data_IF_777317736321
#
_entry.id   IF_777317736321
#
_cell.length_a   1.000
_cell.length_b   1.000
_cell.length_c   1.000
_cell.angle_alpha   90.00
_cell.angle_beta   90.00
_cell.angle_gamma   90.00
#
_symmetry.space_group_name_H-M   'P 1'
#
loop_
_entity.id
_entity.type
_entity.pdbx_description
1 polymer ?
#
# COMPACT_ATOMS: atom_id res chain seq x y z
N UNK A 1 1.26 -2.01 7.96
CA UNK A 1 2.74 -1.75 7.98
C UNK A 1 3.16 -3.49 8.43
N UNK A 2 3.47 -4.30 8.17
CA UNK A 2 3.70 -5.39 8.32
C UNK A 2 5.12 -5.82 8.25
N UNK A 3 5.51 -6.39 9.13
CA UNK A 3 6.98 -7.27 9.66
C UNK A 3 7.40 -7.83 8.46
N UNK A 4 6.34 -8.56 7.54
CA UNK A 4 7.27 -9.74 6.60
C UNK A 4 6.37 -9.20 5.02
N UNK A 5 7.14 -9.57 3.83
CA UNK A 5 6.78 -9.30 2.39
C UNK A 5 4.84 -10.36 2.57
N UNK A 6 4.92 -11.36 2.79
CA UNK A 6 4.23 -12.13 3.03
C UNK A 6 2.56 -11.87 3.58
N UNK A 7 2.84 -11.72 4.67
CA UNK A 7 2.22 -11.26 5.52
C UNK A 7 1.25 -9.69 4.76
N UNK A 8 2.37 -8.90 4.81
CA UNK A 8 1.97 -8.15 3.72
C UNK A 8 1.48 -8.26 2.61
N UNK A 9 1.40 -8.96 1.42
CA UNK A 9 0.72 -9.34 0.66
C UNK A 9 -0.19 -9.88 0.86
N UNK A 10 -0.64 -11.30 1.49
CA UNK A 10 -1.95 -11.75 2.23
C UNK A 10 -2.82 -10.86 2.43
N UNK A 11 -2.76 -9.75 3.11
CA UNK A 11 -3.35 -8.66 3.95
C UNK A 11 -3.87 -7.89 2.92
N UNK A 12 -2.71 -6.92 1.28
CA UNK A 12 -3.00 -6.32 0.60
C UNK A 12 -4.25 -7.21 -0.76
N UNK A 13 -4.21 -8.70 -0.62
CA UNK A 13 -5.59 -9.48 -1.61
C UNK A 13 -6.58 -9.12 -0.25
N UNK A 14 -6.21 -9.41 0.84
CA UNK A 14 -7.60 -9.59 2.11
C UNK A 14 -8.63 -8.41 2.04
N UNK A 15 -7.53 -6.96 2.04
CA UNK A 15 -8.08 -6.31 2.79
C UNK A 15 -8.06 -4.98 1.64
N UNK A 16 -7.47 -5.45 0.51
CA UNK A 16 -7.28 -4.04 -0.14
C UNK A 16 -8.02 -4.23 -1.75
N UNK A 17 -7.89 -5.50 -1.66
CA UNK A 17 -7.77 -6.11 -3.88
C UNK A 17 -6.97 -5.92 -4.21
N UNK A 18 -5.37 -5.44 -3.49
CA UNK A 18 -4.45 -5.04 -4.35
C UNK A 18 -3.16 -6.07 -4.42
N UNK A 19 -2.35 -5.85 -5.61
CA UNK A 19 -1.71 -6.82 -5.57
C UNK A 19 0.09 -5.83 -5.22
N UNK A 20 0.69 -6.92 -4.40
CA UNK A 20 1.93 -6.92 -4.50
C UNK A 20 2.43 -6.11 -3.18
N UNK A 21 3.25 -5.93 -2.33
CA UNK A 21 3.70 -5.48 -1.26
C UNK A 21 5.37 -5.09 -1.33
N UNK A 22 5.19 -3.52 -0.92
CA UNK A 22 6.87 -3.12 -0.72
C UNK A 22 7.55 -2.67 0.76
N UNK A 23 9.05 -2.93 0.96
CA UNK A 23 9.35 -2.20 2.48
C UNK A 23 9.35 -1.11 2.09
N UNK A 24 9.30 -0.38 3.05
CA UNK A 24 9.34 0.64 3.52
C UNK A 24 9.87 1.02 4.93
N UNK A 25 11.34 1.00 4.54
CA UNK A 25 12.41 0.99 5.88
C UNK A 25 12.27 -0.59 5.98
N UNK A 26 11.84 -0.40 7.76
CA UNK A 26 11.89 -1.70 8.10
C UNK A 26 10.64 -2.79 8.09
N UNK A 27 9.48 -1.87 7.29
CA UNK A 27 8.06 -2.33 7.29
C UNK A 27 7.60 -2.74 6.34
N UNK A 28 6.67 -3.78 5.55
CA UNK A 28 6.17 -4.49 4.48
C UNK A 28 4.84 -3.19 4.41
N UNK A 29 4.54 -2.65 3.35
CA UNK A 29 3.17 -2.04 3.01
C UNK A 29 2.36 -2.96 2.43
N UNK A 30 1.41 -3.07 2.17
CA UNK A 30 0.21 -4.08 1.50
C UNK A 30 -0.01 -3.90 0.14
N UNK A 31 -0.22 -2.75 -0.09
CA UNK A 31 -0.03 -1.81 -1.57
C UNK A 31 0.96 -1.08 -2.10
N UNK A 32 1.64 -1.91 -3.19
CA UNK A 32 2.82 -1.34 -4.36
C UNK A 32 2.21 0.23 -4.86
N UNK A 33 1.11 0.17 -4.53
CA UNK A 33 0.15 1.00 -5.39
C UNK A 33 -0.51 2.32 -4.31
N UNK A 34 0.06 2.57 -3.42
CA UNK A 34 -1.27 3.44 -2.75
C UNK A 34 -2.09 4.14 -3.89
N UNK A 35 -3.26 3.54 -4.58
CA UNK A 35 -4.09 4.15 -5.14
C UNK A 35 -3.40 5.84 -5.95
N UNK A 36 -3.23 5.40 -7.19
CA UNK A 36 -2.68 6.51 -7.95
C UNK A 36 -3.98 7.89 -7.98
N UNK A 37 -3.66 8.68 -7.04
CA UNK A 37 -4.57 9.36 -6.73
C UNK A 37 -4.53 10.46 -8.02
N UNK A 38 -5.48 10.43 -8.78
CA UNK A 38 -5.44 11.02 -9.81
C UNK A 38 -5.91 12.23 -10.07
N UNK A 39 -4.64 13.54 -9.86
CA UNK A 39 -5.23 14.54 -8.94
C UNK A 39 -6.24 15.14 -8.89
N UNK A 40 -7.50 14.74 -8.52
CA UNK A 40 -8.47 16.08 -8.12
C UNK A 40 -8.12 16.44 -6.62
N UNK A 41 -6.93 17.82 -6.41
CA UNK A 41 -7.38 18.87 -5.70
C UNK A 41 -7.43 18.44 -4.36
N UNK A 42 -6.74 18.83 -3.43
CA UNK A 42 -6.11 20.07 -2.59
C UNK A 42 -5.29 20.45 -2.16
N UNK A 43 -5.00 21.46 -2.91
CA UNK A 43 -3.82 22.55 -2.76
C UNK A 43 -4.94 23.77 -1.86
N UNK A 44 -5.21 24.23 -0.73
CA UNK A 44 -5.48 25.19 0.04
C UNK A 44 -5.09 26.35 -0.60
N UNK A 45 -5.86 27.15 -1.05
CA UNK A 45 -5.55 28.67 -1.21
C UNK A 45 -6.97 29.68 -1.18
#
# INVERSE_FOLDING_TARGET
MYATKEEAEAAAEKHFNCTGAHPMGKQWMPCTTHGQSSGTTQHNH
#
